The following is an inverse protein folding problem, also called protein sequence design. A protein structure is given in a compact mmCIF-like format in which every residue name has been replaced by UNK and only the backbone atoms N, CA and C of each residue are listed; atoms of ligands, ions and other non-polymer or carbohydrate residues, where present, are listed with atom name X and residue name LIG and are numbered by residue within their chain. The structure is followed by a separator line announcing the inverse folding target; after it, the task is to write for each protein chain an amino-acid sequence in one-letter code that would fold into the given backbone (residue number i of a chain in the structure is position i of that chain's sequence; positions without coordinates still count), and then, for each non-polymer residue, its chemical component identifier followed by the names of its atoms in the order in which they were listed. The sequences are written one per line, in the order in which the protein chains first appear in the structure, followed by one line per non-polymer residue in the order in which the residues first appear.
data_IF_928616872509
#
_entry.id   IF_928616872509
#
_cell.length_a   1.000
_cell.length_b   1.000
_cell.length_c   1.000
_cell.angle_alpha   90.00
_cell.angle_beta   90.00
_cell.angle_gamma   90.00
#
_symmetry.space_group_name_H-M   'P 1'
#
loop_
_entity.id
_entity.type
_entity.pdbx_description
1 polymer ?
#
# COMPACT_ATOMS: atom_id res chain seq x y z
N UNK A 1 -28.75 -3.34 10.93
CA UNK A 1 -27.94 -2.76 10.08
C UNK A 1 -28.03 -3.74 8.44
N UNK A 2 -28.77 -3.02 7.70
CA UNK A 2 -28.54 -3.28 6.13
C UNK A 2 -27.62 -3.30 5.45
N UNK A 3 -26.63 -4.68 5.32
CA UNK A 3 -25.90 -4.69 4.40
C UNK A 3 -26.59 -4.77 3.04
N UNK A 4 -26.42 -3.21 2.36
CA UNK A 4 -27.06 -3.03 0.78
C UNK A 4 -25.42 -4.15 0.30
N UNK A 5 -25.94 -5.26 -0.11
CA UNK A 5 -25.49 -6.15 -1.45
C UNK A 5 -24.99 -5.00 -2.72
N UNK A 6 -23.67 -4.70 -2.22
CA UNK A 6 -23.05 -4.11 -3.39
C UNK A 6 -22.66 -5.23 -4.15
N UNK A 7 -22.93 -5.71 -5.14
CA UNK A 7 -22.97 -6.11 -6.28
C UNK A 7 -21.77 -6.00 -6.95
N UNK A 8 -21.04 -6.75 -6.07
CA UNK A 8 -18.65 -6.76 -6.38
C UNK A 8 -19.42 -6.74 -7.79
N UNK A 9 -17.98 -6.15 -8.71
CA UNK A 9 -17.93 -6.31 -10.28
C UNK A 9 -17.33 -7.60 -9.95
N UNK A 10 -17.70 -8.60 -10.89
CA UNK A 10 -17.28 -10.03 -11.18
C UNK A 10 -16.06 -9.87 -11.53
N UNK A 11 -15.05 -10.10 -11.03
CA UNK A 11 -13.67 -10.37 -11.13
C UNK A 11 -13.64 -11.61 -11.73
N UNK A 12 -12.58 -11.23 -12.79
CA UNK A 12 -12.17 -12.32 -13.71
C UNK A 12 -12.18 -13.68 -12.87
N UNK A 13 -11.43 -13.68 -11.40
CA UNK A 13 -10.95 -14.44 -10.56
C UNK A 13 -11.84 -15.06 -9.47
N UNK A 14 -12.02 -15.87 -9.19
CA UNK A 14 -13.44 -16.06 -8.17
C UNK A 14 -12.30 -16.32 -6.57
N UNK A 15 -11.07 -16.58 -6.77
CA UNK A 15 -10.27 -16.41 -5.40
C UNK A 15 -8.91 -15.57 -5.80
N UNK A 16 -8.23 -15.23 -4.38
CA UNK A 16 -6.94 -14.48 -4.65
C UNK A 16 -6.06 -15.44 -5.33
N UNK A 17 -5.27 -15.33 -6.12
CA UNK A 17 -4.16 -15.66 -6.42
C UNK A 17 -2.60 -15.07 -6.71
N UNK A 18 -1.36 -15.92 -7.19
CA UNK A 18 -0.10 -14.79 -6.02
C UNK A 18 -0.11 -13.65 -7.12
N UNK A 19 -0.46 -13.65 -8.59
CA UNK A 19 -0.87 -12.36 -9.31
C UNK A 19 -1.23 -11.40 -8.56
N UNK A 20 -2.26 -11.08 -7.40
CA UNK A 20 -3.21 -10.15 -7.16
C UNK A 20 -1.99 -9.43 -5.94
N UNK A 21 -0.80 -10.17 -5.60
CA UNK A 21 0.53 -9.86 -4.44
C UNK A 21 1.80 -9.22 -5.42
N UNK A 22 1.71 -8.96 -6.70
CA UNK A 22 2.67 -8.97 -7.48
C UNK A 22 2.94 -7.21 -7.75
N UNK A 23 2.01 -6.81 -7.45
CA UNK A 23 2.19 -5.09 -7.00
C UNK A 23 1.67 -4.65 -8.75
N UNK A 24 1.38 -5.52 -9.48
CA UNK A 24 0.49 -4.95 -11.08
C UNK A 24 -0.60 -4.67 -10.93
N UNK A 25 -1.33 -5.11 -12.71
CA UNK A 25 -2.93 -4.50 -12.52
C UNK A 25 -3.66 -5.51 -12.10
N UNK A 26 -3.20 -6.92 -11.17
CA UNK A 26 -4.39 -7.65 -10.36
C UNK A 26 -4.45 -6.84 -9.45
N UNK A 27 -3.40 -6.63 -8.72
CA UNK A 27 -3.48 -5.96 -7.00
C UNK A 27 -3.76 -4.35 -7.40
N UNK A 28 -3.24 -3.70 -8.59
CA UNK A 28 -4.53 -2.57 -8.55
C UNK A 28 -6.14 -3.13 -8.86
N UNK A 29 -6.34 -4.01 -9.84
CA UNK A 29 -7.71 -3.88 -9.77
C UNK A 29 -8.35 -4.67 -8.42
N UNK A 30 -7.36 -5.41 -7.78
CA UNK A 30 -8.46 -5.80 -6.53
C UNK A 30 -8.52 -4.84 -5.68
N UNK A 31 -7.07 -3.79 -5.52
CA UNK A 31 -7.46 -2.70 -4.63
C UNK A 31 -8.40 -1.51 -4.78
N UNK A 32 -8.59 -1.43 -6.37
CA UNK A 32 -9.81 -0.27 -7.12
C UNK A 32 -11.28 -1.09 -7.05
N UNK A 33 -11.53 -2.28 -6.91
CA UNK A 33 -12.60 -3.21 -7.03
C UNK A 33 -13.17 -2.90 -5.78
N UNK A 34 -11.94 -3.44 -4.76
CA UNK A 34 -12.68 -3.90 -3.28
C UNK A 34 -12.18 -3.47 -1.90
N UNK A 35 -10.63 -3.10 -2.04
CA UNK A 35 -10.20 -2.35 -0.86
C UNK A 35 -10.52 -1.12 -0.74
N UNK A 36 -10.43 -0.10 -1.98
CA UNK A 36 -10.63 0.75 -1.80
C UNK A 36 -11.95 1.23 -1.31
N UNK A 37 -13.40 1.12 -2.13
CA UNK A 37 -14.61 1.08 -1.74
C UNK A 37 -14.68 0.82 -0.25
N UNK A 38 -14.25 -0.12 0.30
CA UNK A 38 -15.15 -1.17 1.18
C UNK A 38 -13.98 -0.37 2.35
N UNK A 39 -13.09 0.60 2.37
CA UNK A 39 -11.88 1.23 3.47
C UNK A 39 -12.15 3.05 3.09
N UNK A 40 -12.57 3.25 1.96
CA UNK A 40 -12.97 4.33 2.16
C UNK A 40 -12.65 5.55 3.24
N UNK A 41 -11.96 6.48 2.78
CA UNK A 41 -11.42 7.47 3.54
C UNK A 41 -10.50 8.67 3.23
N UNK A 42 -10.69 9.86 3.73
CA UNK A 42 -10.15 10.77 3.09
C UNK A 42 -7.96 10.89 2.83
N UNK A 43 -7.52 9.87 3.75
CA UNK A 43 -6.70 9.57 3.85
C UNK A 43 -5.53 8.18 2.81
N UNK A 44 -7.13 7.37 2.53
CA UNK A 44 -6.69 5.96 1.85
C UNK A 44 -7.00 6.28 0.51
N UNK A 45 -7.95 7.03 0.22
CA UNK A 45 -8.32 7.45 -0.64
C UNK A 45 -7.37 8.55 -1.61
N UNK A 46 -6.16 9.21 -1.16
CA UNK A 46 -4.96 9.73 -1.53
C UNK A 46 -3.85 8.97 -2.45
N UNK A 47 -4.06 7.44 -2.00
CA UNK A 47 -3.48 5.97 -2.59
C UNK A 47 -1.87 6.74 -2.52
N UNK A 48 -1.41 6.80 -1.86
CA UNK A 48 0.01 7.45 -1.31
C UNK A 48 0.62 5.76 -0.77
N UNK A 49 2.25 5.78 -1.08
CA UNK A 49 2.52 4.87 -0.39
C UNK A 49 2.58 5.25 1.03
N UNK A 50 2.76 5.84 1.74
CA UNK A 50 2.21 6.64 3.21
C UNK A 50 0.94 7.80 3.15
N UNK A 51 0.97 7.42 4.79
CA UNK A 51 -0.09 8.23 5.27
C UNK A 51 0.05 9.53 6.00
N UNK A 52 -0.34 10.54 4.69
CA UNK A 52 0.12 12.59 5.38
C UNK A 52 -1.48 12.67 6.62
N UNK A 53 -0.98 13.11 7.31
CA UNK A 53 -2.02 13.35 8.66
C UNK A 53 -1.40 14.62 9.33
N UNK A 54 -2.92 15.62 9.36
CA UNK A 54 -2.64 17.23 9.79
C UNK A 54 -2.44 16.83 11.31
N UNK A 55 -0.85 17.89 11.87
CA UNK A 55 -0.91 17.63 13.02
C UNK A 55 -1.40 19.64 13.45
N UNK A 56 -0.89 19.77 15.28
CA UNK A 56 -1.58 21.30 15.84
C UNK A 56 -0.44 22.10 14.58
N UNK A 57 0.86 21.80 14.39
CA UNK A 57 1.96 22.58 13.85
C UNK A 57 2.04 22.52 12.11
N UNK A 58 1.20 21.42 11.79
CA UNK A 58 2.36 21.11 10.45
C UNK A 58 1.29 19.88 9.80
N UNK A 59 1.94 18.79 9.25
CA UNK A 59 1.81 17.70 8.87
C UNK A 59 2.47 16.46 9.29
N UNK A 60 2.15 15.33 9.28
CA UNK A 60 3.17 14.21 9.64
C UNK A 60 2.77 13.08 8.33
N UNK A 61 3.77 12.50 8.13
CA UNK A 61 3.99 11.50 7.08
C UNK A 61 4.53 10.23 7.75
N UNK A 62 3.36 9.17 7.42
CA UNK A 62 3.29 8.29 8.03
C UNK A 62 3.54 6.82 7.06
N UNK A 63 4.32 5.49 7.33
CA UNK A 63 4.49 4.51 6.63
C UNK A 63 4.62 3.50 7.20
N UNK A 64 4.37 2.74 6.87
CA UNK A 64 5.04 1.10 7.17
C UNK A 64 5.26 0.03 6.10
N UNK A 65 6.07 -0.80 5.98
CA UNK A 65 6.58 -1.70 5.04
C UNK A 65 6.92 -3.02 5.69
N UNK A 66 7.43 -4.26 4.49
CA UNK A 66 7.74 -5.22 4.95
C UNK A 66 8.64 -5.80 4.08
N UNK A 67 9.67 -6.74 4.25
CA UNK A 67 10.47 -6.80 3.12
C UNK A 67 11.13 -8.25 3.56
N UNK A 68 10.99 -8.96 2.23
CA UNK A 68 11.45 -10.16 2.23
C UNK A 68 13.30 -10.72 1.24
N UNK A 69 13.52 -11.03 2.51
CA UNK A 69 15.10 -11.15 1.27
C UNK A 69 15.76 -12.24 1.79
N UNK A 70 16.13 -13.67 0.82
CA UNK A 70 17.18 -14.53 1.08
C UNK A 70 18.37 -14.79 0.07
N UNK A 71 19.05 -14.84 0.58
CA UNK A 71 20.02 -14.69 2.25
C UNK A 71 19.80 -13.59 3.05
N UNK A 72 19.65 -13.04 3.56
CA UNK A 72 19.93 -11.76 4.66
C UNK A 72 20.80 -10.75 4.28
N UNK A 73 22.11 -11.20 4.23
CA UNK A 73 23.05 -10.45 3.48
C UNK A 73 23.23 -11.48 2.31
N UNK A 74 23.99 -10.25 1.26
CA UNK A 74 23.99 -10.42 -0.05
C UNK A 74 24.82 -9.21 -0.70
N UNK A 75 25.47 -9.93 -1.82
CA UNK A 75 26.44 -8.91 -2.65
C UNK A 75 25.47 -7.77 -2.77
N UNK A 76 26.41 -6.20 -1.93
CA UNK A 76 25.78 -4.84 -2.37
C UNK A 76 24.91 -4.83 -1.13
N UNK A 77 24.65 -5.75 -0.22
CA UNK A 77 23.82 -4.94 0.74
C UNK A 77 23.61 -6.15 1.59
N UNK A 78 21.97 -5.40 2.58
CA UNK A 78 21.98 -7.18 3.87
C UNK A 78 20.36 -6.49 3.84
N UNK A 79 19.23 -7.26 4.35
CA UNK A 79 17.94 -6.59 5.11
C UNK A 79 17.60 -5.29 5.76
N UNK A 80 18.74 -5.05 6.59
CA UNK A 80 19.16 -3.96 7.68
C UNK A 80 19.28 -2.80 6.09
N UNK A 81 19.63 -2.87 5.49
CA UNK A 81 20.19 -1.71 4.30
C UNK A 81 18.75 -1.36 3.62
N UNK A 82 17.75 -3.25 3.36
CA UNK A 82 17.24 -2.99 2.29
C UNK A 82 15.48 -1.87 3.13
N UNK A 83 15.81 -2.31 4.49
CA UNK A 83 13.99 -1.89 5.41
C UNK A 83 14.50 -0.10 5.50
N UNK A 84 15.76 0.07 5.43
CA UNK A 84 15.77 1.57 5.94
C UNK A 84 15.36 1.96 4.31
N UNK A 85 16.42 2.17 3.34
CA UNK A 85 16.36 2.44 2.26
C UNK A 85 15.05 2.43 1.54
N UNK A 86 14.68 1.05 1.34
CA UNK A 86 12.94 0.84 1.05
C UNK A 86 12.21 2.00 1.54
N UNK A 87 12.04 2.05 3.03
CA UNK A 87 10.75 2.69 4.20
C UNK A 87 11.32 4.31 3.50
N UNK A 88 12.54 4.51 3.47
CA UNK A 88 12.70 6.32 3.19
C UNK A 88 12.06 6.46 1.85
N UNK A 89 12.62 5.51 0.55
CA UNK A 89 11.95 6.05 -0.55
C UNK A 89 10.95 5.93 -0.14
N UNK A 90 9.48 5.06 -0.05
CA UNK A 90 8.30 5.21 -0.08
C UNK A 90 7.60 6.52 0.65
N UNK A 91 8.48 6.91 1.69
CA UNK A 91 8.21 8.30 2.49
C UNK A 91 8.55 9.54 1.43
N UNK A 92 9.81 9.49 1.01
CA UNK A 92 9.89 10.74 -0.15
C UNK A 92 8.78 10.90 -1.72
N UNK A 93 8.09 9.76 -1.75
CA UNK A 93 7.13 9.54 -2.77
C UNK A 93 6.10 10.60 -2.03
N UNK A 94 5.89 10.86 -0.51
CA UNK A 94 4.59 11.65 0.00
C UNK A 94 5.33 12.66 0.30
N UNK A 95 6.48 13.69 -0.55
CA UNK A 95 7.30 14.29 -0.34
C UNK A 95 6.44 15.65 -0.91
N UNK A 96 5.60 15.45 -2.54
CA UNK A 96 4.98 16.99 -2.46
C UNK A 96 3.55 16.87 -1.63
N UNK A 97 3.08 15.61 -1.02
CA UNK A 97 1.99 16.22 -0.17
C UNK A 97 2.51 16.83 0.98
N UNK A 98 3.76 17.15 1.36
CA UNK A 98 4.20 17.99 2.75
C UNK A 98 4.43 19.36 2.61
#
# INVERSE_FOLDING_TARGET
MKYTQCSLPKSKYDRIILGHGGGGKLTQSLLSDLFFPAFANPFLNQQHDGAILPVHDGRLAYTTDSFVVDPLFFPGGNIGDLAINGTVNDLLCCGDGL
#
